data_IF_080468707199
#
_entry.id   IF_080468707199
#
_cell.length_a   1.000
_cell.length_b   1.000
_cell.length_c   1.000
_cell.angle_alpha   90.00
_cell.angle_beta   90.00
_cell.angle_gamma   90.00
#
_symmetry.space_group_name_H-M   'P 1'
#
loop_
_entity.id
_entity.type
_entity.pdbx_description
1 polymer ?
#
# COMPACT_ATOMS: atom_id res chain seq x y z
N UNK A 1 -7.03 19.56 -9.22
CA UNK A 1 -5.67 20.12 -8.30
C UNK A 1 -4.58 18.98 -8.83
N UNK A 2 -3.13 19.54 -8.49
CA UNK A 2 -2.22 18.87 -9.19
C UNK A 2 -2.01 18.58 -7.52
N UNK A 3 -1.38 17.32 -7.40
CA UNK A 3 -0.92 16.77 -6.33
C UNK A 3 0.55 16.86 -5.93
N UNK A 4 0.52 18.15 -4.69
CA UNK A 4 2.23 18.72 -4.80
C UNK A 4 3.03 17.95 -4.41
N UNK A 5 2.75 16.91 -3.62
CA UNK A 5 3.70 16.12 -2.59
C UNK A 5 4.56 15.13 -3.84
N UNK A 6 3.57 14.46 -4.84
CA UNK A 6 3.54 13.06 -5.63
C UNK A 6 4.80 12.97 -6.03
N UNK A 7 5.71 14.37 -6.39
CA UNK A 7 7.24 14.18 -7.07
C UNK A 7 8.26 13.50 -5.64
N UNK A 8 7.83 14.10 -3.96
CA UNK A 8 8.48 14.20 -2.97
C UNK A 8 8.55 12.70 -2.60
N UNK A 9 6.96 11.97 -2.51
CA UNK A 9 6.62 10.59 -2.26
C UNK A 9 7.47 9.67 -3.28
N UNK A 10 7.37 10.03 -4.27
CA UNK A 10 7.88 8.85 -5.56
C UNK A 10 9.24 8.72 -5.21
N UNK A 11 10.07 10.19 -5.03
CA UNK A 11 11.76 10.35 -4.30
C UNK A 11 12.09 9.38 -3.66
N UNK A 12 11.00 9.00 -2.05
CA UNK A 12 11.25 8.79 -0.92
C UNK A 12 10.57 7.37 -0.86
N UNK A 13 10.01 6.65 -2.26
CA UNK A 13 9.48 5.22 -2.23
C UNK A 13 11.23 4.75 -3.10
N UNK A 14 11.48 5.64 -3.69
CA UNK A 14 12.89 4.95 -4.45
C UNK A 14 13.69 4.84 -3.36
N UNK A 15 14.18 5.99 -2.38
CA UNK A 15 15.19 5.83 -1.83
C UNK A 15 15.00 4.85 -0.56
N UNK A 16 13.98 4.50 -0.37
CA UNK A 16 13.26 3.29 0.12
C UNK A 16 13.60 1.94 0.02
N UNK A 17 13.00 1.69 -1.24
CA UNK A 17 12.98 0.46 -1.88
C UNK A 17 13.82 -0.09 -2.72
N UNK A 18 13.97 0.61 -3.76
CA UNK A 18 15.06 0.63 -4.53
C UNK A 18 16.00 -0.51 -4.50
N UNK A 19 16.57 -1.57 -5.17
CA UNK A 19 16.96 -2.77 -4.73
C UNK A 19 16.53 -3.67 -3.63
N UNK A 20 15.27 -3.37 -3.23
CA UNK A 20 14.88 -4.62 -2.33
C UNK A 20 14.13 -5.31 -3.40
N UNK A 21 13.50 -6.68 -2.59
CA UNK A 21 12.80 -7.52 -3.10
C UNK A 21 11.12 -6.86 -3.17
N UNK A 22 11.04 -5.76 -2.86
CA UNK A 22 9.44 -5.25 -2.82
C UNK A 22 9.44 -4.56 -3.76
N UNK A 23 10.73 -3.89 -5.15
CA UNK A 23 10.71 -3.22 -6.37
C UNK A 23 10.75 -4.70 -7.32
N UNK A 24 10.55 -5.89 -7.30
CA UNK A 24 10.62 -7.25 -8.01
C UNK A 24 9.89 -7.41 -8.43
N UNK A 25 9.06 -7.35 -9.84
CA UNK A 25 8.19 -7.80 -10.58
C UNK A 25 7.52 -9.33 -10.28
N UNK A 26 6.54 -9.23 -9.65
CA UNK A 26 5.91 -10.45 -9.12
C UNK A 26 4.92 -11.11 -9.78
N UNK A 27 4.10 -12.36 -9.99
CA UNK A 27 3.05 -12.58 -10.48
C UNK A 27 1.87 -12.38 -10.16
N UNK A 28 0.97 -11.76 -10.78
CA UNK A 28 -0.37 -11.36 -10.73
C UNK A 28 -1.22 -11.71 -9.34
N UNK A 29 -1.36 -13.39 -9.68
CA UNK A 29 -1.83 -13.86 -8.47
C UNK A 29 -1.04 -13.86 -6.79
N UNK A 30 0.00 -13.40 -7.00
CA UNK A 30 1.29 -13.74 -5.66
C UNK A 30 0.32 -11.88 -5.20
N UNK A 31 0.79 -10.89 -6.03
CA UNK A 31 -0.15 -9.98 -5.29
C UNK A 31 -1.00 -9.46 -5.01
N UNK A 32 -1.88 -10.09 -5.94
CA UNK A 32 -3.82 -10.21 -5.97
C UNK A 32 -3.62 -10.74 -4.26
N UNK A 33 -3.48 -12.41 -3.81
CA UNK A 33 -3.19 -12.72 -2.87
C UNK A 33 -2.83 -12.35 -1.72
N UNK A 34 -1.84 -11.47 -2.11
CA UNK A 34 -0.93 -10.44 -0.55
C UNK A 34 -2.25 -9.45 -0.38
N UNK A 35 -2.81 -8.57 -1.70
CA UNK A 35 -4.12 -7.25 -1.03
C UNK A 35 -5.37 -8.01 -0.38
N UNK A 36 -5.48 -9.18 -1.06
CA UNK A 36 -6.75 -10.28 -0.35
C UNK A 36 -6.90 -10.36 1.11
N UNK A 37 -5.03 -11.03 1.76
CA UNK A 37 -4.99 -10.71 3.09
C UNK A 37 -5.04 -9.59 3.78
N UNK A 38 -4.59 -8.95 2.91
CA UNK A 38 -4.36 -7.25 3.87
C UNK A 38 -6.01 -6.63 3.72
N UNK A 39 -6.91 -6.79 3.10
CA UNK A 39 -7.70 -6.20 3.04
C UNK A 39 -9.12 -7.14 3.88
N UNK A 40 -8.35 -8.11 4.18
CA UNK A 40 -9.36 -9.51 5.18
C UNK A 40 -9.11 -9.16 6.61
N UNK A 41 -8.07 -8.75 7.10
CA UNK A 41 -8.06 -7.84 8.66
C UNK A 41 -8.81 -7.33 8.98
N UNK A 42 -8.79 -7.36 10.70
CA UNK A 42 -10.06 -6.71 11.14
C UNK A 42 -9.39 -5.36 11.09
N UNK A 43 -8.55 -5.21 10.94
CA UNK A 43 -7.94 -3.31 11.33
C UNK A 43 -8.36 -2.86 10.03
N UNK A 44 -8.77 -3.15 8.84
CA UNK A 44 -8.96 -2.85 7.10
C UNK A 44 -10.54 -2.03 7.34
N UNK A 45 -10.47 -0.79 6.93
CA UNK A 45 -12.08 -0.06 6.68
C UNK A 45 -12.28 0.66 5.54
N UNK A 46 -10.97 0.50 4.97
CA UNK A 46 -11.00 1.43 3.16
C UNK A 46 -12.56 0.25 2.15
N UNK A 47 -13.02 -1.02 2.93
CA UNK A 47 -14.01 -1.11 1.86
C UNK A 47 -13.81 -2.42 1.22
N UNK A 48 -14.34 -3.09 -0.17
CA UNK A 48 -14.47 -3.83 -0.99
C UNK A 48 -13.01 -3.01 -2.03
N UNK A 49 -12.13 -4.02 -2.51
CA UNK A 49 -11.12 -4.07 -3.22
C UNK A 49 -10.79 -5.20 -4.44
N UNK A 50 -11.07 -4.41 -5.75
CA UNK A 50 -11.33 -5.62 -6.86
C UNK A 50 -9.88 -4.85 -7.83
N UNK A 51 -8.86 -5.92 -7.55
CA UNK A 51 -7.43 -5.52 -8.13
C UNK A 51 -7.62 -6.49 -9.37
N UNK A 52 -7.11 -5.33 -10.36
CA UNK A 52 -6.95 -5.73 -11.64
C UNK A 52 -5.81 -5.54 -12.54
N UNK A 53 -5.29 -6.87 -13.82
CA UNK A 53 -4.08 -6.12 -14.40
C UNK A 53 -4.67 -4.86 -15.66
N UNK A 54 -4.10 -3.99 -15.52
CA UNK A 54 -3.76 -3.32 -16.10
C UNK A 54 -4.11 -3.46 -17.93
N UNK A 55 -4.20 -2.45 -18.79
CA UNK A 55 -4.31 -2.92 -20.32
C UNK A 55 -2.96 -3.20 -20.65
N UNK A 56 -2.58 -3.77 -21.35
CA UNK A 56 -0.86 -4.47 -21.81
C UNK A 56 -0.20 -3.20 -22.28
N UNK A 57 -0.47 -2.03 -22.67
CA UNK A 57 -0.05 -0.89 -23.18
C UNK A 57 -0.09 -0.01 -21.68
N UNK A 58 -0.36 -0.34 -20.70
CA UNK A 58 -0.02 0.57 -19.34
C UNK A 58 1.01 0.64 -19.11
N UNK A 59 1.67 1.99 -19.17
CA UNK A 59 2.77 2.73 -18.47
C UNK A 59 2.99 2.92 -16.45
N UNK A 60 1.34 2.87 -16.45
CA UNK A 60 0.90 3.19 -15.03
C UNK A 60 -0.10 2.33 -13.97
N UNK A 61 0.28 2.67 -13.06
CA UNK A 61 -0.90 2.24 -12.69
C UNK A 61 -1.94 2.72 -11.56
N UNK A 62 -2.97 2.29 -11.16
CA UNK A 62 -3.82 3.32 -10.82
C UNK A 62 -5.08 2.59 -9.65
N UNK A 63 -5.38 3.57 -8.57
CA UNK A 63 -6.65 3.19 -7.70
C UNK A 63 -7.66 4.30 -8.28
N UNK A 64 -9.11 3.55 -8.17
CA UNK A 64 -10.06 4.64 -8.26
C UNK A 64 -11.33 4.01 -7.46
N UNK A 65 -11.89 5.05 -6.52
CA UNK A 65 -12.63 4.29 -6.25
C UNK A 65 -13.59 5.00 -6.78
N UNK A 66 -15.15 3.78 -6.71
CA UNK A 66 -16.64 4.43 -6.83
C UNK A 66 -17.67 4.13 -5.31
N UNK A 67 -17.94 4.96 -4.84
CA UNK A 67 -19.26 4.95 -3.73
C UNK A 67 -20.41 4.32 -4.35
N UNK A 68 -20.84 3.49 -3.66
CA UNK A 68 -22.30 3.00 -4.08
C UNK A 68 -22.86 3.11 -2.40
N UNK A 69 -24.37 3.32 -2.49
CA UNK A 69 -25.50 3.24 -1.22
C UNK A 69 -24.92 2.25 -0.35
N UNK A 70 -24.13 0.77 -0.94
CA UNK A 70 -24.33 -0.54 -0.54
C UNK A 70 -23.35 -0.76 0.32
N UNK A 71 -21.80 0.20 -0.34
CA UNK A 71 -19.94 -0.17 -0.01
C UNK A 71 -19.59 0.81 -0.99
N UNK A 72 -18.40 1.19 -0.08
CA UNK A 72 -17.17 1.66 -1.04
C UNK A 72 -16.30 0.52 -1.66
N UNK A 73 -16.33 0.84 -2.79
CA UNK A 73 -15.77 -0.20 -3.72
C UNK A 73 -14.41 0.29 -4.20
N UNK A 74 -13.62 0.23 -4.49
CA UNK A 74 -12.24 0.76 -5.17
C UNK A 74 -11.86 -0.34 -6.21
N UNK A 75 -11.05 -0.06 -7.52
CA UNK A 75 -10.20 -0.77 -8.18
C UNK A 75 -8.75 -0.13 -8.39
N UNK A 76 -8.17 -1.39 -8.48
CA UNK A 76 -6.90 -1.03 -8.20
C UNK A 76 -6.53 -1.79 -9.80
N UNK A 77 -5.78 -1.29 -10.76
CA UNK A 77 -5.53 -1.81 -11.57
C UNK A 77 -3.95 -1.38 -11.76
N UNK A 78 -3.04 -2.54 -11.98
CA UNK A 78 -1.83 -2.63 -12.12
C UNK A 78 -0.86 -3.03 -13.30
N UNK A 79 0.16 -2.11 -13.60
CA UNK A 79 0.16 -2.34 -15.08
C UNK A 79 1.53 -3.71 -14.62
N UNK A 80 1.86 -3.67 -16.13
CA UNK A 80 2.56 -5.16 -16.03
C UNK A 80 4.37 -4.79 -15.54
N UNK A 81 4.72 -3.67 -15.83
CA UNK A 81 5.71 -3.23 -15.21
C UNK A 81 6.03 -2.97 -13.25
N UNK A 82 4.51 -2.36 -13.52
CA UNK A 82 4.45 -2.25 -11.49
C UNK A 82 3.99 -3.06 -11.08
N UNK A 83 4.05 -4.80 -11.43
CA UNK A 83 3.55 -5.42 -10.53
C UNK A 83 3.96 -5.97 -9.45
N UNK A 84 4.64 -4.72 -8.56
CA UNK A 84 5.58 -5.05 -7.50
C UNK A 84 4.58 -4.65 -6.08
N UNK A 85 5.26 -5.34 -5.02
CA UNK A 85 4.66 -5.31 -3.63
C UNK A 85 4.74 -3.99 -3.31
N UNK A 86 5.61 -2.90 -3.41
CA UNK A 86 5.92 -1.76 -3.73
C UNK A 86 4.83 -0.77 -4.15
N UNK A 87 4.35 -1.14 -5.01
CA UNK A 87 3.16 -0.64 -6.31
C UNK A 87 1.95 -1.19 -5.26
N UNK A 88 1.52 -2.50 -5.28
CA UNK A 88 0.37 -2.79 -4.59
C UNK A 88 0.07 -2.09 -2.95
N UNK A 89 1.15 -2.00 -2.41
CA UNK A 89 1.26 -1.37 -1.12
C UNK A 89 0.53 0.57 -1.32
N UNK A 90 1.67 0.87 -2.41
CA UNK A 90 1.18 2.38 -2.89
C UNK A 90 -0.25 2.52 -3.29
N UNK A 91 -0.95 1.73 -3.87
CA UNK A 91 -2.25 2.00 -4.72
C UNK A 91 -3.37 1.73 -3.50
N UNK A 92 -2.98 0.49 -2.72
CA UNK A 92 -3.37 0.30 -1.24
C UNK A 92 -3.48 1.08 -0.58
N UNK A 93 -2.76 1.95 -0.24
CA UNK A 93 -2.48 3.21 0.68
C UNK A 93 -3.69 4.40 0.00
N UNK A 94 -3.85 4.66 -0.66
CA UNK A 94 -4.85 5.48 -1.47
C UNK A 94 -6.55 4.66 -1.43
N UNK A 95 -6.67 3.71 -1.01
CA UNK A 95 -8.15 3.03 -0.59
C UNK A 95 -8.21 3.46 0.47
N UNK A 96 -7.40 2.99 1.48
CA UNK A 96 -7.43 3.24 2.79
C UNK A 96 -7.68 4.52 3.50
N UNK A 97 -6.87 5.80 2.96
CA UNK A 97 -6.46 7.32 2.84
C UNK A 97 -8.04 7.86 2.48
N UNK A 98 -8.29 7.31 1.36
CA UNK A 98 -9.24 8.15 0.37
C UNK A 98 -8.45 9.20 -0.70
N UNK A 99 -8.56 8.33 -2.06
CA UNK A 99 -8.60 8.35 -2.96
C UNK A 99 -8.29 9.96 -3.66
N UNK A 100 -9.03 10.89 -2.82
CA UNK A 100 -9.21 12.46 -3.46
C UNK A 100 -8.19 13.14 -2.71
N UNK A 101 -7.83 12.38 -1.54
CA UNK A 101 -6.38 12.76 -0.52
C UNK A 101 -5.02 12.93 -1.33
N UNK A 102 -4.98 12.40 -2.38
CA UNK A 102 -3.22 12.26 -3.31
C UNK A 102 -2.36 11.51 -2.06
N UNK A 103 -1.32 12.27 -2.52
CA UNK A 103 -0.18 12.17 -1.44
C UNK A 103 -0.01 12.65 0.18
N UNK A 104 -1.35 13.00 0.42
CA UNK A 104 -1.07 14.06 1.14
C UNK A 104 -0.60 13.16 2.55
N UNK A 105 -0.62 13.70 3.90
CA UNK A 105 0.13 13.72 5.86
C UNK A 105 -1.16 12.40 5.78
N UNK A 106 -1.76 12.31 5.48
CA UNK A 106 -3.07 10.64 5.65
C UNK A 106 -2.70 9.78 5.28
N UNK A 107 -2.40 10.27 3.33
CA UNK A 107 -1.99 8.80 2.74
C UNK A 107 -0.29 8.40 3.04
N UNK A 108 0.60 9.45 3.62
CA UNK A 108 1.88 8.78 4.30
C UNK A 108 1.71 7.76 5.47
N UNK A 109 0.72 8.26 6.13
CA UNK A 109 0.37 7.21 7.07
C UNK A 109 -0.40 5.92 7.19
N UNK A 110 -1.37 6.07 6.16
CA UNK A 110 -1.75 4.54 5.37
C UNK A 110 -0.84 4.08 4.62
N UNK A 111 -0.35 4.41 4.26
CA UNK A 111 1.00 3.41 3.06
C UNK A 111 2.01 3.05 4.33
N UNK A 112 2.40 3.70 5.36
CA UNK A 112 3.71 3.01 6.30
C UNK A 112 2.75 2.14 6.94
N UNK A 113 1.36 1.87 7.53
CA UNK A 113 0.46 1.25 7.86
C UNK A 113 0.14 -0.52 6.87
N UNK A 114 -0.05 -0.09 5.70
CA UNK A 114 -0.09 -0.88 4.42
C UNK A 114 1.20 -1.44 4.67
N UNK A 115 2.30 -0.85 4.48
CA UNK A 115 3.84 -1.83 4.27
C UNK A 115 4.14 -2.20 5.71
N UNK A 116 3.61 -2.12 6.81
CA UNK A 116 4.12 -3.01 7.78
C UNK A 116 3.30 -3.90 7.86
N UNK A 117 1.96 -4.12 7.76
CA UNK A 117 1.06 -5.50 7.12
C UNK A 117 1.33 -6.25 6.03
N UNK A 118 2.06 -5.61 4.30
CA UNK A 118 2.15 -6.64 3.00
C UNK A 118 3.32 -7.29 3.25
N UNK A 119 4.34 -6.59 4.33
CA UNK A 119 5.23 -7.24 4.04
C UNK A 119 6.17 -7.79 5.22
N UNK A 120 4.77 -8.55 5.88
CA UNK A 120 4.62 -9.49 7.64
C UNK A 120 3.78 -10.48 7.43
N UNK A 121 3.04 -10.56 5.81
CA UNK A 121 2.06 -11.66 5.71
C UNK A 121 3.10 -12.91 5.62
N UNK A 122 3.83 -13.38 5.82
CA UNK A 122 4.96 -14.34 5.63
C UNK A 122 5.27 -14.61 7.38
N UNK A 123 4.54 -15.64 7.83
CA UNK A 123 5.13 -15.52 9.05
C UNK A 123 6.42 -16.08 9.36
N UNK A 124 7.51 -17.07 8.11
CA UNK A 124 8.41 -17.43 8.54
C UNK A 124 9.56 -16.77 7.77
N UNK A 125 9.13 -15.55 7.01
CA UNK A 125 10.10 -14.32 6.38
C UNK A 125 9.46 -13.06 6.73
N UNK A 126 9.37 -12.69 8.15
CA UNK A 126 9.11 -11.00 8.69
C UNK A 126 10.15 -10.05 8.86
N UNK A 127 9.70 -9.18 7.61
CA UNK A 127 10.27 -8.18 7.58
C UNK A 127 10.72 -7.24 8.79
N UNK A 128 9.28 -7.75 9.76
CA UNK A 128 9.39 -6.61 10.75
C UNK A 128 9.15 -5.03 10.80
N UNK A 129 9.80 -4.29 11.09
CA UNK A 129 9.74 -2.98 11.01
C UNK A 129 10.45 -2.20 10.00
N UNK A 130 11.22 -2.74 9.06
CA UNK A 130 12.51 -2.71 8.53
C UNK A 130 12.26 -1.79 7.05
N UNK A 131 11.54 -2.04 6.40
CA UNK A 131 10.70 -1.13 5.42
C UNK A 131 9.83 -0.03 5.81
N UNK A 132 8.94 -0.47 6.79
CA UNK A 132 8.40 0.78 7.49
C UNK A 132 9.40 1.79 7.90
N UNK A 133 10.61 1.73 8.32
CA UNK A 133 11.53 2.42 9.40
C UNK A 133 11.88 3.12 7.74
N UNK A 134 12.48 2.36 6.80
CA UNK A 134 13.07 3.00 5.64
C UNK A 134 12.26 3.85 4.85
N UNK A 135 10.61 3.97 4.42
CA UNK A 135 9.98 4.54 4.47
C UNK A 135 9.64 5.54 4.79
N UNK A 136 9.68 5.58 6.55
CA UNK A 136 9.26 6.62 7.50
C UNK A 136 10.72 8.20 7.46
N UNK A 137 11.97 7.00 7.33
CA UNK A 137 13.09 7.82 6.97
C UNK A 137 12.96 8.67 6.06
N UNK A 138 12.78 7.74 4.92
CA UNK A 138 12.71 8.61 3.67
C UNK A 138 11.95 9.82 3.44
N UNK A 139 10.65 9.31 4.18
CA UNK A 139 9.93 11.05 4.39
C UNK A 139 10.60 11.73 5.23
N UNK A 140 10.69 11.66 6.15
CA UNK A 140 11.50 12.54 7.37
C UNK A 140 12.96 13.33 6.56
N UNK A 141 13.57 12.17 5.53
CA UNK A 141 14.95 13.45 4.57
C UNK A 141 14.45 13.73 3.78
N UNK A 142 13.01 13.59 2.86
CA UNK A 142 12.25 14.64 2.31
C UNK A 142 11.66 16.02 2.83
N UNK A 143 11.13 15.68 3.98
CA UNK A 143 10.22 16.77 4.80
C UNK A 143 8.67 16.43 4.97
N UNK A 144 8.65 15.63 4.23
CA UNK A 144 7.08 15.03 4.39
C UNK A 144 6.80 14.69 5.74
N UNK A 145 5.58 15.13 6.45
CA UNK A 145 5.11 15.14 7.78
C UNK A 145 4.24 13.84 7.00
N UNK A 146 3.66 12.95 8.52
CA UNK A 146 3.18 11.92 8.60
C UNK A 146 1.88 12.49 9.35
N UNK A 147 1.04 12.01 8.90
CA UNK A 147 -0.75 12.32 9.39
C UNK A 147 -0.83 11.68 10.56
N UNK A 148 -2.02 11.71 11.15
CA UNK A 148 -2.62 10.96 11.87
C UNK A 148 -3.41 9.73 11.48
N UNK A 149 -3.48 8.60 11.84
CA UNK A 149 -4.61 7.75 11.53
C UNK A 149 -5.86 8.15 11.49
N UNK A 150 -7.18 7.77 10.64
CA UNK A 150 -8.38 7.93 10.56
C UNK A 150 -9.32 6.43 10.96
N UNK A 151 -7.88 5.55 10.76
CA UNK A 151 -8.55 3.84 10.84
C UNK A 151 -8.21 3.23 12.29
N UNK A 152 -8.30 2.00 12.39
CA UNK A 152 -8.01 1.21 13.38
C UNK A 152 -6.41 0.95 13.29
N UNK A 153 -5.64 1.11 14.20
CA UNK A 153 -4.12 0.79 13.63
C UNK A 153 -4.07 -1.04 13.60
N UNK A 154 -3.07 -1.19 12.91
CA UNK A 154 -2.63 -2.83 12.38
C UNK A 154 -2.17 -3.46 13.56
N UNK A 155 -2.53 -4.79 13.13
CA UNK A 155 -1.81 -5.55 15.02
C UNK A 155 -0.34 -5.16 15.03
N UNK A 156 0.05 -5.23 16.05
CA UNK A 156 2.05 -5.53 16.32
C UNK A 156 2.68 -6.30 15.76
N UNK A 157 1.78 -8.00 15.58
CA UNK A 157 1.98 -9.46 14.95
C UNK A 157 0.92 -9.55 14.09
N UNK A 158 1.48 -9.39 13.09
CA UNK A 158 0.73 -9.86 11.80
C UNK A 158 1.03 -11.49 11.25
N UNK A 159 0.42 -12.53 12.53
CA UNK A 159 0.25 -13.64 12.43
C UNK A 159 0.16 -13.96 13.87
N UNK A 160 -1.21 -13.89 14.63
CA UNK A 160 -1.89 -14.89 15.62
C UNK A 160 -0.79 -16.27 15.37
N UNK A 161 -0.53 -17.10 15.94
CA UNK A 161 -0.43 -18.18 16.31
C UNK A 161 -1.56 -19.11 15.76
N UNK A 162 -1.78 -20.12 14.51
CA UNK A 162 -3.09 -20.82 14.51
C UNK A 162 -2.44 -22.21 15.78
N UNK A 163 -3.44 -22.09 16.38
CA UNK A 163 -3.45 -23.20 17.99
C UNK A 163 -3.43 -24.78 17.05
N UNK A 164 -3.01 -25.17 16.87
CA UNK A 164 -2.86 -26.56 16.01
C UNK A 164 -3.73 -27.31 17.67
#
# INVERSE_FOLDING_TARGET
>A
MSDPDHSAVYAAELAAFDGTDLEEVQPFDMIRGALERVVNESWWSGGIVDVRRARSNASSSSTRCAVSEQSLKAIIRLSALQMTVATAAHELAHVLAGVERGHDAVYRRAYLDVVRVITNLDTTDRRHDTHVSQLADAFARAGLLVGKRAWQAPPEAIGGAFAL
#
